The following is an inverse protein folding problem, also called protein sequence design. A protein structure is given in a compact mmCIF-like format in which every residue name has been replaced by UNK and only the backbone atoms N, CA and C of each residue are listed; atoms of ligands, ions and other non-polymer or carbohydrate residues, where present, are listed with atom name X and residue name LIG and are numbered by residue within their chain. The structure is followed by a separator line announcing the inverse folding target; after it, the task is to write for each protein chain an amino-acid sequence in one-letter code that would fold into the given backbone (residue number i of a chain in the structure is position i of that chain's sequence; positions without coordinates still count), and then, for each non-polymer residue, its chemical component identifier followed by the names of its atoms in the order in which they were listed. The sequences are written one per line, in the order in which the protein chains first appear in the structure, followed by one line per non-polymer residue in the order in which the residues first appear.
data_IF_034610064420
#
_entry.id   IF_034610064420
#
_cell.length_a   1.000
_cell.length_b   1.000
_cell.length_c   1.000
_cell.angle_alpha   90.00
_cell.angle_beta   90.00
_cell.angle_gamma   90.00
#
_symmetry.space_group_name_H-M   'P 1'
#
loop_
_entity.id
_entity.type
_entity.pdbx_description
1 polymer ?
#
# COMPACT_ATOMS: atom_id res chain seq x y z
N UNK A 1 7.92 -1.51 -6.03
CA UNK A 1 8.73 -1.29 -5.21
C UNK A 1 7.92 -0.94 -4.21
N UNK A 2 8.55 -1.22 -2.99
CA UNK A 2 8.26 -0.65 -1.80
C UNK A 2 8.86 0.72 -1.50
N UNK A 3 8.14 1.91 -1.10
CA UNK A 3 8.99 2.94 -0.94
C UNK A 3 8.76 3.45 0.54
N UNK A 4 8.03 2.46 1.02
CA UNK A 4 7.93 2.58 2.71
C UNK A 4 6.76 2.30 3.56
N UNK A 5 7.14 2.03 4.41
CA UNK A 5 5.81 2.06 5.65
C UNK A 5 6.00 2.93 6.80
N UNK A 6 4.92 3.94 7.65
CA UNK A 6 4.82 4.00 8.26
C UNK A 6 4.08 4.47 9.10
N UNK A 7 3.99 4.60 10.61
CA UNK A 7 2.70 4.81 11.59
C UNK A 7 2.46 6.21 11.87
N UNK A 8 1.39 6.87 11.98
CA UNK A 8 0.88 8.46 11.99
C UNK A 8 1.40 8.66 13.30
N UNK A 9 2.03 9.71 14.08
CA UNK A 9 2.61 9.72 14.92
C UNK A 9 1.56 11.36 15.74
N UNK A 10 1.03 11.92 14.29
CA UNK A 10 0.42 13.10 14.51
C UNK A 10 -0.99 13.22 13.60
N UNK A 11 -1.57 13.64 14.19
CA UNK A 11 -2.69 13.81 12.75
C UNK A 11 -4.24 12.40 13.38
N UNK A 12 -4.51 11.58 12.45
CA UNK A 12 -4.98 10.60 12.95
C UNK A 12 -4.29 8.73 13.58
N UNK A 13 -4.49 9.12 14.75
CA UNK A 13 -3.32 7.50 15.83
C UNK A 13 -4.22 6.83 15.03
N UNK A 14 -3.52 5.66 15.50
CA UNK A 14 -3.52 4.09 15.17
C UNK A 14 -3.64 3.62 13.26
N UNK A 15 -2.93 4.79 12.39
CA UNK A 15 -3.02 4.67 10.66
C UNK A 15 -1.58 3.96 10.78
N UNK A 16 -1.49 3.02 9.65
CA UNK A 16 -0.15 3.03 9.06
C UNK A 16 -0.59 3.43 7.54
N UNK A 17 0.65 4.28 6.98
CA UNK A 17 0.91 4.56 5.90
C UNK A 17 1.86 4.35 5.16
N UNK A 18 1.66 3.19 3.78
CA UNK A 18 2.86 2.69 2.96
C UNK A 18 2.49 3.17 1.27
N UNK A 19 3.23 3.49 0.78
CA UNK A 19 3.65 3.97 -0.74
C UNK A 19 4.65 2.85 -1.15
N UNK A 20 3.45 2.79 -2.52
CA UNK A 20 4.68 1.67 -3.86
C UNK A 20 4.27 2.24 -4.83
N UNK A 21 5.92 1.96 -5.22
CA UNK A 21 6.03 2.38 -6.88
C UNK A 21 5.18 1.30 -7.67
N UNK A 22 4.83 1.66 -8.92
CA UNK A 22 5.00 0.92 -9.31
C UNK A 22 4.89 1.72 -11.15
N UNK A 23 5.39 0.77 -12.29
CA UNK A 23 6.27 1.50 -13.21
C UNK A 23 4.38 1.96 -14.44
N UNK A 24 3.37 1.36 -14.08
CA UNK A 24 2.00 2.17 -14.47
C UNK A 24 0.75 0.86 -13.71
N UNK A 25 -0.24 1.06 -14.11
CA UNK A 25 -1.41 0.91 -13.73
C UNK A 25 -1.44 -0.71 -13.74
N UNK A 26 -1.17 -1.39 -15.03
CA UNK A 26 -1.66 -2.75 -15.71
C UNK A 26 -0.78 -3.63 -14.75
N UNK A 27 1.24 -2.82 -14.85
CA UNK A 27 1.81 -3.40 -13.40
C UNK A 27 1.51 -3.65 -12.26
N UNK A 28 0.71 -2.76 -11.94
CA UNK A 28 0.15 -3.03 -10.37
C UNK A 28 -1.20 -3.54 -10.33
N UNK A 29 -1.93 -3.89 -11.16
CA UNK A 29 -2.70 -4.70 -11.17
C UNK A 29 -2.60 -6.40 -10.97
N UNK A 30 -1.50 -6.35 -12.07
CA UNK A 30 -0.99 -7.56 -12.07
C UNK A 30 0.07 -8.34 -10.68
N UNK A 31 0.45 -7.45 -10.39
CA UNK A 31 1.44 -7.64 -9.18
C UNK A 31 0.23 -7.96 -7.97
N UNK A 32 -0.76 -7.03 -7.89
CA UNK A 32 -1.53 -7.15 -6.66
C UNK A 32 -2.20 -8.82 -7.01
N UNK A 33 -3.03 -8.79 -8.05
CA UNK A 33 -3.39 -9.97 -8.80
C UNK A 33 -2.56 -10.97 -7.94
N UNK A 34 -1.14 -11.16 -8.20
CA UNK A 34 -0.04 -12.37 -7.78
C UNK A 34 -0.05 -12.31 -6.73
N UNK A 35 0.05 -11.19 -5.45
CA UNK A 35 -0.31 -11.18 -4.05
C UNK A 35 -1.00 -11.99 -3.46
N UNK A 36 -2.88 -11.46 -4.26
CA UNK A 36 -3.72 -12.22 -3.33
C UNK A 36 -3.83 -13.99 -3.61
N UNK A 37 -3.01 -14.24 -4.74
CA UNK A 37 -3.00 -15.66 -4.74
C UNK A 37 -1.82 -16.41 -3.50
N UNK A 38 -0.90 -15.54 -2.55
CA UNK A 38 -0.04 -16.53 -1.50
C UNK A 38 -0.84 -16.59 -0.47
N UNK A 39 -0.87 -18.06 -0.14
CA UNK A 39 -1.49 -18.23 0.90
C UNK A 39 -0.75 -17.76 2.29
N UNK A 40 0.62 -16.89 2.13
CA UNK A 40 0.78 -16.30 3.44
C UNK A 40 0.07 -15.08 3.43
N UNK A 41 -0.38 -14.49 2.13
CA UNK A 41 -0.55 -13.37 2.28
C UNK A 41 -1.94 -13.11 2.57
N UNK A 42 -2.68 -14.47 2.44
CA UNK A 42 -4.28 -14.83 2.94
C UNK A 42 -4.50 -14.93 4.32
N UNK A 43 -3.27 -16.03 4.80
CA UNK A 43 -3.25 -16.26 6.08
C UNK A 43 -3.42 -14.89 7.08
N UNK A 44 -2.34 -13.42 6.88
CA UNK A 44 -2.28 -12.54 7.19
C UNK A 44 -3.42 -11.65 6.72
N UNK A 45 -4.44 -11.53 5.89
CA UNK A 45 -5.60 -10.82 5.92
C UNK A 45 -6.44 -11.37 6.80
N UNK A 46 -6.47 -12.42 7.24
CA UNK A 46 -7.35 -13.46 8.06
C UNK A 46 -6.99 -12.55 9.51
N UNK A 47 -5.48 -12.22 9.77
CA UNK A 47 -5.43 -11.25 11.52
C UNK A 47 -6.12 -10.23 11.15
N UNK A 48 -5.40 -9.52 9.72
CA UNK A 48 -5.38 -8.02 9.76
C UNK A 48 -6.18 -7.62 9.63
N UNK A 49 -7.54 -8.12 8.71
CA UNK A 49 -8.68 -7.36 8.49
C UNK A 49 -9.60 -7.32 9.47
N UNK A 50 -9.58 -8.12 10.85
CA UNK A 50 -10.74 -7.71 11.47
C UNK A 50 -10.15 -6.34 12.85
N UNK A 51 -8.61 -5.73 12.60
CA UNK A 51 -8.39 -5.07 13.20
C UNK A 51 -8.16 -3.79 12.10
N UNK A 52 -8.64 -3.84 10.86
CA UNK A 52 -8.93 -2.57 10.03
C UNK A 52 -9.95 -1.71 10.02
N UNK A 53 -10.11 -0.49 10.53
CA UNK A 53 -11.78 -0.15 10.55
C UNK A 53 -11.90 0.49 9.48
N UNK A 54 -10.67 1.07 8.66
CA UNK A 54 -11.43 1.67 7.43
C UNK A 54 -9.71 1.60 6.40
N UNK A 55 -9.86 1.58 5.45
CA UNK A 55 -8.77 2.00 4.37
C UNK A 55 -9.40 2.86 3.43
N UNK A 56 -8.06 3.73 2.99
CA UNK A 56 -8.28 5.11 2.26
C UNK A 56 -7.27 4.75 1.31
N UNK A 57 -6.97 5.08 -0.12
CA UNK A 57 -6.01 4.83 -1.22
C UNK A 57 -5.87 5.65 -1.94
N UNK A 58 -4.73 6.50 -2.42
CA UNK A 58 -4.75 7.58 -3.51
C UNK A 58 -3.92 7.04 -4.79
N UNK A 59 -4.18 7.30 -5.87
CA UNK A 59 -3.09 7.09 -7.13
C UNK A 59 -2.08 8.31 -7.15
N UNK A 60 -0.79 8.57 -7.07
CA UNK A 60 -0.07 9.86 -7.26
C UNK A 60 0.58 9.63 -8.69
N UNK A 61 0.95 10.74 -9.50
CA UNK A 61 1.99 11.07 -10.21
C UNK A 61 3.12 12.13 -9.59
N UNK A 62 4.39 11.42 -10.12
CA UNK A 62 5.30 12.29 -9.24
C UNK A 62 5.36 13.60 -10.10
N UNK A 63 5.56 14.81 -9.36
CA UNK A 63 5.52 16.05 -10.17
C UNK A 63 7.09 15.89 -11.04
N UNK A 64 7.52 16.97 -11.90
CA UNK A 64 8.53 17.27 -12.94
C UNK A 64 9.95 17.48 -11.55
N UNK A 65 9.45 17.88 -10.13
CA UNK A 65 10.65 18.35 -8.98
C UNK A 65 10.74 17.33 -8.46
N UNK A 66 9.99 15.91 -8.19
CA UNK A 66 9.70 15.19 -7.40
C UNK A 66 11.26 14.27 -7.86
N UNK A 67 12.39 14.39 -6.77
CA UNK A 67 13.50 13.20 -6.64
C UNK A 67 12.89 12.20 -6.88
N UNK A 68 11.95 11.47 -6.76
CA UNK A 68 11.40 10.23 -6.99
C UNK A 68 10.77 10.36 -8.48
N UNK A 69 11.09 10.15 -9.44
CA UNK A 69 10.43 9.84 -10.73
C UNK A 69 10.05 8.22 -11.01
#
# INVERSE_FOLDING_TARGET
TNVGVWQTEAGQLNEVVHMWAYRDLNHRASVRGQVMQDPEWQAFLGKATPLLIEMRSVILSPAPASPMK
#
